data_IF_644499932026
#
_entry.id   IF_644499932026
#
_cell.length_a   1.000
_cell.length_b   1.000
_cell.length_c   1.000
_cell.angle_alpha   90.00
_cell.angle_beta   90.00
_cell.angle_gamma   90.00
#
_symmetry.space_group_name_H-M   'P 1'
#
loop_
_entity.id
_entity.type
_entity.pdbx_description
1 polymer ?
#
# COMPACT_ATOMS: atom_id res chain seq x y z
N UNK A 1 1.96 -12.47 19.74
CA UNK A 1 3.26 -11.21 19.32
C UNK A 1 3.57 -10.80 17.99
N UNK A 2 4.20 -9.87 17.89
CA UNK A 2 3.89 -9.49 15.60
C UNK A 2 5.40 -8.88 15.78
N UNK A 3 5.62 -10.23 14.95
CA UNK A 3 7.13 -9.42 14.20
C UNK A 3 7.21 -8.42 13.15
N UNK A 4 8.47 -7.09 13.25
CA UNK A 4 8.00 -6.33 12.33
C UNK A 4 10.10 -6.43 11.39
N UNK A 5 9.60 -6.84 10.75
CA UNK A 5 11.09 -6.76 9.66
C UNK A 5 11.25 -5.67 9.02
N UNK A 6 12.53 -4.48 8.68
CA UNK A 6 12.09 -3.28 8.62
C UNK A 6 13.25 -2.81 7.86
N UNK A 7 13.46 -2.05 6.81
CA UNK A 7 15.14 -1.51 6.66
C UNK A 7 14.84 0.33 6.39
N UNK A 8 15.89 0.82 6.43
CA UNK A 8 16.01 2.08 6.53
C UNK A 8 15.26 3.09 6.95
N UNK A 9 14.44 3.22 7.69
CA UNK A 9 13.40 3.83 8.25
C UNK A 9 12.74 4.28 10.16
N UNK A 10 13.99 4.19 10.55
CA UNK A 10 14.03 4.03 11.82
C UNK A 10 12.95 4.56 12.78
N UNK A 11 12.33 5.92 12.27
CA UNK A 11 11.20 6.23 12.40
C UNK A 11 9.92 4.66 12.49
N UNK A 12 9.68 4.01 11.96
CA UNK A 12 9.28 2.62 11.82
C UNK A 12 9.21 2.26 13.42
N UNK A 13 10.35 2.39 14.22
CA UNK A 13 10.73 1.52 14.66
C UNK A 13 9.72 2.62 16.25
N UNK A 14 9.34 3.57 16.00
CA UNK A 14 8.46 4.36 16.81
C UNK A 14 6.88 4.16 17.08
N UNK A 15 6.78 4.79 15.38
CA UNK A 15 5.50 4.10 15.75
C UNK A 15 4.79 2.70 15.57
N UNK A 16 5.33 1.53 15.06
CA UNK A 16 5.00 0.07 15.47
C UNK A 16 4.79 -0.15 16.64
N UNK A 17 6.27 0.18 17.22
CA UNK A 17 5.63 0.43 18.76
C UNK A 17 4.76 0.59 19.54
N UNK A 18 4.51 1.92 19.36
CA UNK A 18 3.22 2.95 19.54
C UNK A 18 1.72 1.86 19.74
N UNK A 19 1.82 1.54 17.77
CA UNK A 19 0.69 1.19 17.32
C UNK A 19 0.58 -0.49 17.95
N UNK A 20 1.37 -0.86 18.19
CA UNK A 20 1.29 -3.01 18.92
C UNK A 20 1.03 -2.71 20.37
N UNK A 21 2.11 -1.36 20.95
CA UNK A 21 1.51 -1.22 22.78
C UNK A 21 -0.03 -1.00 22.88
N UNK A 22 -0.22 0.18 21.80
CA UNK A 22 -1.91 0.59 22.19
C UNK A 22 -2.80 -0.88 21.43
N UNK A 23 -2.56 -1.35 21.04
CA UNK A 23 -3.32 -2.64 20.44
C UNK A 23 -3.09 -3.65 21.40
N UNK A 24 -2.11 -4.04 22.70
CA UNK A 24 -1.91 -4.84 23.67
C UNK A 24 -1.14 -5.45 23.05
N UNK A 25 -0.52 -6.24 22.04
CA UNK A 25 0.09 -7.03 21.67
C UNK A 25 1.82 -6.25 21.85
N UNK A 26 2.67 -7.91 21.89
CA UNK A 26 3.98 -7.77 22.36
C UNK A 26 4.32 -7.67 20.72
N UNK A 27 6.09 -7.11 20.60
CA UNK A 27 6.19 -6.65 18.94
C UNK A 27 7.81 -7.02 19.18
N UNK A 28 8.32 -7.86 18.67
CA UNK A 28 9.69 -7.66 18.17
C UNK A 28 10.24 -7.31 16.75
N UNK A 29 11.11 -6.48 16.82
CA UNK A 29 11.84 -5.48 15.79
C UNK A 29 13.05 -6.37 15.24
N UNK A 30 13.77 -5.98 13.94
CA UNK A 30 14.38 -6.71 13.47
C UNK A 30 14.70 -5.17 12.50
N UNK A 31 15.36 -4.25 12.62
CA UNK A 31 15.37 -2.82 11.88
C UNK A 31 16.83 -3.61 10.69
N UNK A 32 17.07 -2.52 9.85
CA UNK A 32 18.37 -2.80 8.92
C UNK A 32 19.65 -2.49 9.83
N UNK A 33 20.83 -2.61 9.31
CA UNK A 33 22.00 -2.43 10.27
C UNK A 33 21.84 -1.08 9.80
N UNK A 34 21.92 -0.42 8.46
CA UNK A 34 22.06 1.12 8.28
C UNK A 34 21.80 2.18 9.73
N UNK A 35 20.77 1.85 10.16
CA UNK A 35 20.02 2.25 11.09
C UNK A 35 19.78 2.15 12.60
N UNK A 36 21.04 0.58 12.61
CA UNK A 36 20.97 0.33 13.98
C UNK A 36 20.86 0.96 15.01
N UNK A 37 21.73 1.95 15.81
CA UNK A 37 22.37 2.93 16.59
C UNK A 37 20.91 3.35 17.17
N UNK A 38 20.34 4.23 15.76
CA UNK A 38 18.93 4.86 15.90
C UNK A 38 18.06 4.10 16.42
N UNK A 39 17.57 2.88 15.46
CA UNK A 39 17.14 1.57 16.27
C UNK A 39 17.07 1.49 18.06
N UNK A 40 18.14 0.98 17.87
CA UNK A 40 18.96 0.61 19.53
C UNK A 40 18.20 1.69 20.41
N UNK A 41 18.25 3.20 20.10
CA UNK A 41 18.29 4.10 21.20
C UNK A 41 16.09 4.27 21.47
N UNK A 42 15.83 4.14 20.27
CA UNK A 42 14.54 4.46 20.13
C UNK A 42 13.79 3.07 21.26
N UNK A 43 14.12 1.90 20.62
CA UNK A 43 13.71 0.81 21.38
C UNK A 43 13.91 0.99 22.95
N UNK A 44 15.17 1.59 23.29
CA UNK A 44 15.78 1.94 24.65
C UNK A 44 14.66 3.04 25.08
N UNK A 45 14.45 4.34 24.73
CA UNK A 45 13.64 5.25 25.59
C UNK A 45 11.99 4.85 25.79
N UNK A 46 11.68 3.62 25.09
CA UNK A 46 10.59 3.31 24.38
C UNK A 46 9.93 2.14 26.06
N UNK A 47 11.20 1.17 25.99
CA UNK A 47 11.61 0.52 26.96
C UNK A 47 11.83 1.44 28.82
N UNK A 48 12.85 2.71 28.73
CA UNK A 48 12.88 3.07 29.88
C UNK A 48 10.98 4.09 30.30
N UNK A 49 10.35 4.60 29.02
CA UNK A 49 9.41 4.51 29.22
C UNK A 49 7.98 3.76 29.75
N UNK A 50 8.32 2.88 29.45
CA UNK A 50 7.58 1.41 29.95
C UNK A 50 7.78 1.44 31.45
N UNK A 51 9.47 1.15 32.00
CA UNK A 51 9.71 0.83 33.03
C UNK A 51 9.18 2.16 34.42
N UNK A 52 9.19 3.22 33.88
CA UNK A 52 8.46 4.21 34.29
C UNK A 52 6.94 4.35 34.87
N UNK A 53 6.33 3.49 34.14
CA UNK A 53 4.83 4.08 34.43
C UNK A 53 4.75 2.23 35.08
N UNK A 54 5.18 1.42 35.59
CA UNK A 54 5.35 0.28 35.84
C UNK A 54 4.62 -0.86 34.88
N UNK A 55 5.26 -0.64 33.86
CA UNK A 55 4.75 -1.68 32.39
C UNK A 55 6.11 -2.71 32.73
N UNK A 56 5.79 -4.01 31.80
CA UNK A 56 6.64 -4.65 31.03
C UNK A 56 7.22 -4.45 30.29
N UNK A 57 8.81 -3.94 30.21
CA UNK A 57 9.64 -3.71 28.88
C UNK A 57 9.38 -4.56 27.92
N UNK A 58 9.13 -5.67 28.28
CA UNK A 58 9.32 -7.13 27.13
C UNK A 58 8.12 -6.82 26.27
N UNK A 59 7.11 -5.65 26.32
CA UNK A 59 6.21 -5.23 25.31
C UNK A 59 7.22 -4.84 24.27
N UNK A 60 8.05 -4.11 24.15
CA UNK A 60 9.38 -4.02 23.06
C UNK A 60 10.08 -4.30 22.73
N UNK A 61 10.58 -5.30 22.08
CA UNK A 61 11.48 -6.27 21.96
C UNK A 61 12.43 -5.75 20.56
N UNK A 62 13.88 -5.96 20.77
CA UNK A 62 14.67 -5.68 19.27
C UNK A 62 15.41 -6.98 19.26
N UNK A 63 15.96 -7.31 18.14
CA UNK A 63 17.14 -8.23 17.64
C UNK A 63 18.42 -7.61 17.60
N UNK A 64 19.13 -7.47 18.64
CA UNK A 64 20.47 -7.25 18.42
C UNK A 64 21.36 -7.40 17.46
N UNK A 65 21.41 -8.85 17.11
CA UNK A 65 22.05 -9.37 15.86
C UNK A 65 22.36 -8.47 14.58
N UNK A 66 22.84 -8.20 14.10
CA UNK A 66 22.89 -7.40 12.70
C UNK A 66 22.64 -8.67 11.27
N UNK A 67 23.36 -10.12 11.83
CA UNK A 67 23.51 -10.79 10.65
C UNK A 67 21.95 -11.32 10.74
N UNK A 68 22.17 -11.31 9.23
CA UNK A 68 20.90 -11.82 8.10
C UNK A 68 20.10 -13.23 8.33
N UNK A 69 21.14 -13.76 8.98
CA UNK A 69 20.29 -15.23 9.56
C UNK A 69 19.68 -15.14 10.61
N UNK A 70 19.73 -13.91 11.33
CA UNK A 70 18.43 -13.74 12.27
C UNK A 70 17.25 -13.52 11.81
N UNK A 71 16.90 -12.98 10.77
CA UNK A 71 16.02 -12.64 9.64
C UNK A 71 15.35 -14.31 9.42
N UNK A 72 15.82 -15.51 8.70
CA UNK A 72 15.78 -16.19 8.19
C UNK A 72 15.54 -16.64 9.41
N UNK A 73 15.96 -17.18 10.76
CA UNK A 73 15.18 -17.78 12.01
C UNK A 73 14.09 -17.19 12.58
N UNK A 74 13.77 -15.74 12.43
CA UNK A 74 12.61 -15.19 12.97
C UNK A 74 11.02 -15.41 11.84
N UNK A 75 11.62 -15.71 10.63
CA UNK A 75 10.53 -16.44 9.75
C UNK A 75 10.42 -18.19 9.65
N UNK A 76 11.46 -18.57 10.02
CA UNK A 76 11.20 -20.38 9.73
C UNK A 76 11.13 -20.81 10.72
N UNK A 77 11.57 -19.82 12.22
CA UNK A 77 11.73 -20.95 13.60
C UNK A 77 11.22 -20.21 14.68
N UNK A 78 9.98 -19.02 14.49
CA UNK A 78 9.41 -19.18 15.85
C UNK A 78 7.95 -18.63 15.58
N UNK A 79 7.67 -19.63 14.96
CA UNK A 79 6.04 -19.27 14.29
C UNK A 79 5.17 -19.95 15.82
N UNK A 80 5.95 -20.58 16.82
CA UNK A 80 5.00 -20.94 18.31
C UNK A 80 5.40 -19.46 18.84
N UNK A 81 5.77 -18.83 18.57
CA UNK A 81 6.03 -17.76 19.07
C UNK A 81 5.51 -15.80 18.94
N UNK A 82 5.52 -15.79 17.48
CA UNK A 82 5.27 -14.62 16.74
C UNK A 82 4.07 -15.27 15.94
N UNK A 83 2.66 -14.74 15.99
CA UNK A 83 1.50 -14.91 15.34
C UNK A 83 1.34 -14.18 13.86
N UNK A 84 1.76 -12.89 13.60
CA UNK A 84 2.11 -12.70 12.24
C UNK A 84 3.12 -11.45 12.24
N UNK A 85 4.23 -11.57 11.03
CA UNK A 85 4.87 -10.77 10.19
C UNK A 85 4.63 -9.69 9.59
N UNK A 86 5.03 -8.08 9.71
CA UNK A 86 5.10 -7.49 8.79
C UNK A 86 6.75 -7.13 8.37
N UNK A 87 6.52 -7.00 6.93
CA UNK A 87 7.70 -6.48 5.95
C UNK A 87 7.40 -5.37 5.95
N UNK A 88 8.44 -4.04 6.21
CA UNK A 88 8.79 -2.75 5.78
C UNK A 88 10.26 -2.48 5.29
N UNK A 89 9.90 -2.63 3.86
CA UNK A 89 11.49 -2.37 2.89
C UNK A 89 10.71 -2.68 1.85
N UNK A 90 11.97 -2.48 0.99
CA UNK A 90 12.02 -2.66 -0.60
C UNK A 90 11.70 -4.36 -0.65
N UNK A 91 11.00 -4.22 -2.08
CA UNK A 91 10.60 -5.75 -3.26
C UNK A 91 11.76 -6.88 -2.61
N UNK A 92 12.85 -6.46 -2.49
CA UNK A 92 13.54 -7.74 -2.14
C UNK A 92 13.70 -7.72 -0.68
N UNK A 93 12.85 -7.43 0.60
CA UNK A 93 12.90 -7.95 1.91
C UNK A 93 11.74 -8.43 1.34
N UNK A 94 10.58 -7.97 1.14
CA UNK A 94 9.00 -8.29 1.31
C UNK A 94 8.88 -9.96 0.66
N UNK A 95 9.58 -10.32 -0.57
CA UNK A 95 9.54 -10.92 -1.08
C UNK A 95 11.13 -12.12 -0.23
N UNK A 96 11.59 -11.83 -0.08
CA UNK A 96 12.44 -13.09 0.79
C UNK A 96 11.01 -13.39 1.97
N UNK A 97 10.95 -12.30 2.22
CA UNK A 97 9.78 -12.71 3.65
C UNK A 97 8.62 -14.08 3.38
N UNK A 98 7.98 -13.34 2.32
CA UNK A 98 7.15 -14.05 1.44
C UNK A 98 7.28 -15.37 0.92
N UNK A 99 8.55 -15.84 0.91
CA UNK A 99 9.25 -16.75 0.69
C UNK A 99 9.45 -17.83 1.79
N UNK A 100 10.22 -17.32 2.76
CA UNK A 100 10.82 -17.96 3.67
C UNK A 100 9.87 -18.24 5.02
N UNK A 101 8.88 -17.06 5.18
CA UNK A 101 8.16 -17.28 6.25
C UNK A 101 6.92 -18.57 6.40
N UNK A 102 7.11 -19.27 7.08
CA UNK A 102 6.12 -19.78 8.18
C UNK A 102 4.75 -19.36 8.93
N UNK A 103 5.17 -17.92 9.25
CA UNK A 103 4.54 -16.98 10.02
C UNK A 103 3.87 -16.21 9.14
N UNK A 104 2.38 -16.03 9.26
CA UNK A 104 1.20 -15.42 8.27
C UNK A 104 1.98 -13.75 8.26
N UNK A 105 1.85 -13.22 6.71
CA UNK A 105 2.32 -12.15 6.77
C UNK A 105 1.31 -11.43 6.33
N UNK A 106 1.54 -9.63 6.95
CA UNK A 106 0.62 -8.84 6.55
C UNK A 106 1.40 -7.87 5.84
N UNK A 107 0.84 -7.35 4.41
CA UNK A 107 1.69 -6.22 3.87
C UNK A 107 1.38 -6.56 2.32
N UNK A 108 1.90 -5.83 1.17
CA UNK A 108 2.00 -5.77 -0.07
C UNK A 108 3.71 -5.86 -0.43
N UNK A 109 3.51 -6.67 -1.95
CA UNK A 109 5.13 -6.73 -2.58
C UNK A 109 5.42 -5.58 -3.25
N UNK A 110 4.40 -4.95 -3.96
CA UNK A 110 4.08 -3.44 -5.10
C UNK A 110 2.89 -2.83 -5.19
N UNK A 111 2.92 -1.71 -5.00
CA UNK A 111 1.68 -0.67 -5.24
C UNK A 111 1.92 -0.24 -6.81
N UNK A 112 1.14 -1.51 -7.79
CA UNK A 112 0.88 -0.78 -8.90
C UNK A 112 -0.57 -0.10 -9.10
N UNK A 113 -0.52 0.96 -8.58
CA UNK A 113 -1.83 1.53 -8.51
C UNK A 113 -2.25 2.25 -9.86
N UNK A 114 -3.66 2.26 -10.22
CA UNK A 114 -4.50 2.98 -11.49
C UNK A 114 -5.28 4.14 -11.15
N UNK A 115 -5.08 5.07 -11.91
CA UNK A 115 -6.16 6.19 -11.97
C UNK A 115 -7.29 6.05 -13.44
N UNK A 116 -8.59 5.85 -13.55
CA UNK A 116 -9.11 5.76 -14.38
C UNK A 116 -9.83 6.81 -14.75
N UNK A 117 -9.93 7.19 -15.95
CA UNK A 117 -10.61 8.36 -16.71
C UNK A 117 -11.74 8.06 -16.95
N UNK A 118 -13.48 8.07 -16.92
CA UNK A 118 -14.47 7.77 -17.54
C UNK A 118 -14.73 8.81 -18.23
N UNK A 119 -15.77 7.98 -19.50
CA UNK A 119 -16.19 9.19 -20.28
C UNK A 119 -16.62 10.26 -19.76
N UNK A 120 -17.82 10.31 -18.20
CA UNK A 120 -18.26 11.12 -17.70
C UNK A 120 -17.59 11.94 -16.63
N UNK A 121 -16.28 11.62 -16.76
CA UNK A 121 -15.09 12.66 -16.17
C UNK A 121 -15.45 14.20 -15.92
N UNK A 122 -14.97 15.15 -15.13
CA UNK A 122 -14.55 16.29 -15.38
C UNK A 122 -12.94 16.59 -15.60
N UNK A 123 -13.40 17.94 -16.83
CA UNK A 123 -11.64 17.77 -16.54
C UNK A 123 -10.80 18.28 -15.80
N UNK A 124 -11.12 19.57 -14.54
CA UNK A 124 -10.29 20.11 -13.89
C UNK A 124 -9.94 18.82 -12.97
N UNK A 125 -11.59 18.08 -12.72
CA UNK A 125 -10.89 17.35 -11.50
C UNK A 125 -9.79 16.26 -12.37
N UNK A 126 -9.92 15.87 -13.36
CA UNK A 126 -9.40 14.39 -13.81
C UNK A 126 -7.77 15.22 -13.68
N UNK A 127 -7.35 16.45 -14.16
CA UNK A 127 -6.02 17.14 -13.91
C UNK A 127 -5.48 17.03 -12.81
N UNK A 128 -6.39 17.60 -11.58
CA UNK A 128 -6.21 17.71 -10.35
C UNK A 128 -5.28 16.49 -9.81
N UNK A 129 -6.56 15.35 -9.89
CA UNK A 129 -6.44 14.11 -8.87
C UNK A 129 -5.13 13.53 -9.72
N UNK A 130 -5.20 13.23 -11.10
CA UNK A 130 -4.04 12.59 -11.39
C UNK A 130 -2.73 13.18 -11.72
N UNK A 131 -2.77 14.19 -11.49
CA UNK A 131 -1.39 15.58 -11.14
C UNK A 131 -1.02 15.06 -9.83
N UNK A 132 -1.91 15.16 -8.69
CA UNK A 132 -1.67 14.61 -7.20
C UNK A 132 -1.33 13.00 -7.15
N UNK A 133 -1.99 12.45 -7.34
CA UNK A 133 -1.81 10.70 -7.39
C UNK A 133 -0.14 10.13 -7.84
N UNK A 134 0.45 10.80 -9.61
CA UNK A 134 1.47 10.86 -9.42
C UNK A 134 2.47 11.68 -9.05
N UNK A 135 2.38 12.29 -8.44
CA UNK A 135 3.74 13.75 -8.65
C UNK A 135 3.44 14.24 -6.84
N UNK A 136 2.41 13.88 -6.18
CA UNK A 136 2.56 14.31 -4.59
C UNK A 136 4.02 13.54 -4.20
N UNK A 137 4.28 12.51 -3.91
CA UNK A 137 5.03 11.62 -3.60
C UNK A 137 5.65 10.47 -4.63
N UNK A 138 6.45 10.30 -5.36
CA UNK A 138 6.54 9.26 -6.54
C UNK A 138 6.95 8.35 -5.82
N UNK A 139 7.55 8.32 -4.55
CA UNK A 139 8.36 6.87 -4.16
C UNK A 139 7.39 5.91 -3.15
N UNK A 140 6.17 6.39 -3.48
CA UNK A 140 5.15 5.96 -2.26
C UNK A 140 4.35 4.61 -2.84
N UNK A 141 3.86 3.70 -2.03
CA UNK A 141 2.83 2.54 -2.85
C UNK A 141 1.74 2.88 -3.57
N UNK A 142 1.39 4.15 -3.08
CA UNK A 142 -0.11 4.83 -3.68
C UNK A 142 -0.26 5.44 -4.74
N UNK A 143 1.15 5.89 -4.89
CA UNK A 143 1.53 6.63 -6.27
C UNK A 143 0.75 6.14 -7.63
N UNK A 144 -0.06 6.74 -8.48
CA UNK A 144 -0.53 5.81 -9.83
C UNK A 144 0.70 5.90 -10.43
N UNK A 145 0.68 4.64 -10.88
CA UNK A 145 1.69 3.85 -12.02
C UNK A 145 1.20 3.51 -13.54
N UNK A 146 -0.20 3.71 -13.42
CA UNK A 146 -0.91 3.57 -15.02
C UNK A 146 -2.04 4.78 -14.89
N UNK A 147 -2.02 4.82 -16.16
CA UNK A 147 -3.39 6.25 -16.21
C UNK A 147 -4.24 5.35 -17.84
N UNK A 148 -5.46 5.39 -17.35
CA UNK A 148 -6.22 4.27 -18.12
C UNK A 148 -7.38 5.46 -18.47
N UNK A 149 -7.19 5.92 -20.14
CA UNK A 149 -8.09 7.07 -20.09
C UNK A 149 -9.09 6.34 -21.28
N UNK A 150 -10.58 7.04 -21.20
CA UNK A 150 -11.42 6.02 -22.02
C UNK A 150 -11.52 6.85 -23.60
N UNK A 151 -11.56 5.83 -24.56
CA UNK A 151 -11.18 6.51 -26.20
C UNK A 151 -12.42 7.70 -26.23
N UNK A 152 -13.48 8.31 -25.89
CA UNK A 152 -14.44 8.82 -26.15
C UNK A 152 -13.70 10.35 -25.94
N UNK A 153 -12.78 10.83 -24.81
CA UNK A 153 -12.87 11.48 -24.08
C UNK A 153 -11.08 11.91 -24.34
N UNK A 154 -10.08 11.17 -25.42
CA UNK A 154 -9.09 11.67 -25.51
C UNK A 154 -8.35 12.55 -26.12
N UNK A 155 -9.22 13.21 -26.83
CA UNK A 155 -9.32 14.00 -27.72
C UNK A 155 -9.48 15.50 -27.34
N UNK A 156 -9.95 15.18 -26.00
CA UNK A 156 -9.88 16.72 -24.96
C UNK A 156 -9.15 16.48 -23.70
N UNK A 157 -8.67 15.36 -23.21
CA UNK A 157 -8.18 15.27 -22.08
C UNK A 157 -6.60 14.99 -22.35
N UNK A 158 -6.88 14.18 -23.07
CA UNK A 158 -5.22 13.61 -23.35
C UNK A 158 -4.33 14.79 -23.06
N UNK A 159 -4.49 15.92 -23.71
CA UNK A 159 -3.04 16.55 -23.59
C UNK A 159 -3.36 17.50 -22.16
N UNK A 160 -4.34 18.24 -22.04
CA UNK A 160 -4.37 18.72 -20.48
C UNK A 160 -3.83 17.94 -19.20
N UNK A 161 -3.99 16.77 -19.23
CA UNK A 161 -4.01 15.77 -18.84
C UNK A 161 -2.40 15.25 -18.44
N UNK A 162 -1.60 15.03 -19.64
CA UNK A 162 -0.19 14.34 -19.56
C UNK A 162 0.33 15.74 -19.99
N UNK A 163 0.51 17.66 -20.24
CA UNK A 163 0.83 18.44 -20.11
C UNK A 163 1.31 18.81 -18.83
N UNK A 164 0.09 18.67 -17.96
CA UNK A 164 0.41 19.13 -16.73
C UNK A 164 1.63 17.99 -15.99
N UNK A 165 1.39 16.84 -16.16
CA UNK A 165 2.75 16.00 -16.17
C UNK A 165 3.82 16.20 -15.93
N UNK A 166 3.92 16.53 -17.83
CA UNK A 166 5.50 16.87 -18.20
C UNK A 166 5.49 17.93 -17.95
N UNK A 167 5.12 18.74 -17.64
CA UNK A 167 5.72 20.10 -16.90
C UNK A 167 6.43 20.09 -15.88
N UNK A 168 5.68 18.92 -14.95
CA UNK A 168 6.53 18.38 -13.63
C UNK A 168 7.42 17.28 -13.71
N UNK A 169 8.50 17.56 -15.38
CA UNK A 169 9.14 16.19 -15.67
C UNK A 169 8.91 14.97 -15.71
N UNK A 170 7.68 14.67 -15.61
CA UNK A 170 7.47 13.31 -15.57
C UNK A 170 7.30 12.60 -17.04
N UNK A 171 7.85 11.18 -16.90
CA UNK A 171 8.02 10.81 -17.91
C UNK A 171 6.47 9.79 -18.20
N UNK A 172 5.86 10.22 -20.00
CA UNK A 172 4.94 9.36 -20.25
C UNK A 172 5.50 8.08 -21.09
N UNK A 173 4.40 6.93 -20.46
CA UNK A 173 4.82 6.00 -21.65
C UNK A 173 3.24 5.60 -22.15
N UNK A 174 3.12 4.99 -23.44
CA UNK A 174 2.13 5.21 -23.75
C UNK A 174 1.50 4.10 -25.45
N UNK A 175 0.37 4.03 -25.10
CA UNK A 175 -0.10 3.34 -25.96
C UNK A 175 -0.35 3.75 -27.67
N UNK A 176 -0.53 3.11 -28.58
CA UNK A 176 -0.65 4.02 -29.99
C UNK A 176 -1.64 5.33 -29.99
N UNK A 177 -2.87 4.78 -29.36
CA UNK A 177 -3.72 5.85 -29.37
C UNK A 177 -3.48 7.26 -28.71
N UNK A 178 -2.92 7.13 -27.24
CA UNK A 178 -2.47 7.86 -26.61
C UNK A 178 -1.53 8.92 -27.19
N UNK A 179 -0.14 7.98 -28.13
CA UNK A 179 0.74 9.04 -28.20
C UNK A 179 0.28 9.64 -29.56
N UNK A 180 -0.70 9.20 -30.27
CA UNK A 180 -0.99 10.03 -31.68
C UNK A 180 -2.03 10.90 -31.64
N UNK A 181 -2.59 10.91 -30.05
CA UNK A 181 -3.31 12.50 -29.35
C UNK A 181 -2.65 13.37 -28.53
N UNK A 182 -1.49 12.24 -27.95
CA UNK A 182 -0.48 14.05 -27.52
C UNK A 182 0.58 14.35 -28.22
N UNK A 183 -0.23 15.49 -27.77
CA UNK A 183 1.67 15.97 -28.90
C UNK A 183 2.66 16.62 -28.12
N UNK A 184 3.16 16.39 -27.24
CA UNK A 184 3.97 16.20 -26.17
C UNK A 184 4.60 14.95 -26.22
N UNK A 185 5.85 14.81 -25.92
CA UNK A 185 6.74 13.65 -25.65
C UNK A 185 6.59 12.39 -24.97
N UNK A 186 6.32 11.35 -25.69
CA UNK A 186 6.11 10.05 -24.74
C UNK A 186 6.91 8.80 -25.52
N UNK A 187 7.32 7.56 -24.73
CA UNK A 187 7.67 6.66 -25.56
C UNK A 187 6.73 6.12 -25.45
N UNK A 188 6.99 4.66 -26.37
CA UNK A 188 6.46 3.09 -26.25
C UNK A 188 6.22 2.48 -25.30
N UNK A 189 4.78 2.29 -25.04
CA UNK A 189 4.96 1.49 -23.97
C UNK A 189 4.68 -0.02 -24.83
N UNK A 190 5.36 -1.22 -23.80
CA UNK A 190 5.30 -2.24 -24.01
C UNK A 190 4.41 -3.13 -22.72
N UNK A 191 3.90 -4.34 -23.21
CA UNK A 191 3.28 -5.59 -21.79
C UNK A 191 4.06 -5.28 -20.96
N UNK A 192 5.35 -5.08 -20.35
CA UNK A 192 5.90 -4.90 -19.06
C UNK A 192 5.66 -3.75 -18.41
N UNK A 193 5.24 -2.51 -19.46
CA UNK A 193 5.00 -1.75 -18.21
C UNK A 193 3.93 -1.20 -17.55
N UNK A 194 2.89 -2.40 -18.17
CA UNK A 194 1.47 -2.36 -17.08
C UNK A 194 1.72 -2.84 -15.90
N UNK A 195 2.84 -3.67 -15.90
CA UNK A 195 2.54 -4.39 -14.24
C UNK A 195 3.94 -4.08 -13.83
N UNK A 196 4.54 -2.49 -14.23
CA UNK A 196 5.42 -1.78 -13.44
C UNK A 196 5.35 -0.61 -12.30
N UNK A 197 5.83 -1.04 -11.00
CA UNK A 197 6.21 -0.03 -9.93
C UNK A 197 7.50 0.88 -10.58
N UNK A 198 7.28 2.20 -11.17
CA UNK A 198 8.25 2.78 -11.32
C UNK A 198 8.74 3.86 -9.90
N UNK A 199 7.95 4.13 -8.95
CA UNK A 199 8.67 4.82 -8.03
C UNK A 199 9.39 6.22 -8.48
N UNK A 200 9.03 6.73 -9.42
CA UNK A 200 9.78 7.93 -10.20
C UNK A 200 8.72 8.59 -10.79
N UNK A 201 9.05 10.16 -10.91
CA UNK A 201 8.17 11.11 -11.80
C UNK A 201 8.07 9.77 -13.52
N UNK A 202 7.68 9.23 -13.59
CA UNK A 202 6.83 8.30 -14.68
C UNK A 202 5.65 7.56 -14.79
N UNK A 203 5.19 7.33 -15.52
CA UNK A 203 4.00 6.76 -15.66
C UNK A 203 3.71 6.51 -16.94
N UNK A 204 2.66 5.06 -17.00
CA UNK A 204 2.01 4.01 -17.50
C UNK A 204 1.09 5.31 -18.31
N UNK A 205 0.50 4.98 -19.65
CA UNK A 205 -0.99 5.71 -19.82
C UNK A 205 -1.27 5.35 -21.13
N UNK A 206 -2.91 3.91 -21.05
CA UNK A 206 -3.63 3.36 -21.73
C UNK A 206 -4.71 4.14 -22.53
N UNK A 207 -5.63 4.14 -23.71
CA UNK A 207 -6.66 4.49 -24.15
C UNK A 207 -7.55 2.29 -23.30
N UNK A 208 -8.28 2.69 -23.23
CA UNK A 208 -9.35 2.06 -23.24
C UNK A 208 -10.54 1.81 -24.13
N UNK A 209 -11.98 1.18 -24.48
CA UNK A 209 -12.92 1.37 -24.82
C UNK A 209 -13.93 1.58 -24.23
N UNK A 210 -13.91 1.17 -22.80
CA UNK A 210 -14.87 0.82 -21.76
C UNK A 210 -14.66 0.86 -20.64
N UNK A 211 -15.61 0.92 -19.56
CA UNK A 211 -15.02 0.40 -18.19
C UNK A 211 -14.96 -1.09 -17.80
N UNK A 212 -15.26 -1.96 -18.40
CA UNK A 212 -15.25 -3.29 -18.33
C UNK A 212 -13.74 -3.35 -18.60
N UNK A 213 -13.29 -2.96 -19.85
CA UNK A 213 -11.84 -2.74 -20.27
C UNK A 213 -11.05 -2.47 -19.12
N UNK A 214 -11.35 -0.95 -18.54
CA UNK A 214 -10.43 -0.66 -17.40
C UNK A 214 -10.18 -1.56 -16.63
N UNK A 215 -11.30 -2.02 -15.98
CA UNK A 215 -11.46 -3.03 -14.82
C UNK A 215 -10.79 -4.23 -14.88
N UNK A 216 -10.82 -4.90 -15.94
CA UNK A 216 -10.11 -5.54 -16.24
C UNK A 216 -8.33 -6.01 -16.38
N UNK A 217 -8.10 -4.61 -17.15
CA UNK A 217 -7.07 -4.15 -17.00
C UNK A 217 -6.11 -3.92 -15.72
N UNK A 218 -7.19 -3.29 -14.79
CA UNK A 218 -6.37 -3.03 -13.08
C UNK A 218 -6.77 -4.87 -12.54
N UNK A 219 -7.81 -5.02 -12.73
CA UNK A 219 -7.47 -6.70 -12.64
C UNK A 219 -6.20 -7.54 -12.75
N UNK A 220 -6.05 -7.61 -13.88
CA UNK A 220 -4.91 -8.22 -14.44
C UNK A 220 -3.33 -7.63 -14.22
N UNK A 221 -3.26 -6.14 -13.78
CA UNK A 221 -1.67 -5.50 -14.01
C UNK A 221 -1.47 -5.22 -12.57
N UNK A 222 -2.66 -4.84 -11.97
CA UNK A 222 -2.55 -3.82 -10.53
C UNK A 222 -2.22 -5.06 -9.46
N UNK A 223 -1.81 -4.94 -8.47
CA UNK A 223 -1.27 -5.14 -7.28
C UNK A 223 -2.51 -5.40 -5.93
N UNK A 224 -3.43 -5.53 -6.65
CA UNK A 224 -4.73 -5.38 -5.44
C UNK A 224 -4.50 -4.06 -4.25
N UNK A 225 -3.68 -3.22 -4.81
CA UNK A 225 -3.38 -1.97 -3.68
C UNK A 225 -4.14 -0.94 -3.29
N UNK A 226 -4.15 -0.29 -4.55
CA UNK A 226 -5.26 1.01 -4.63
C UNK A 226 -5.46 1.79 -5.90
N UNK A 227 -6.70 1.93 -6.49
CA UNK A 227 -7.25 2.47 -7.48
C UNK A 227 -8.35 3.02 -7.80
N UNK A 228 -8.40 3.99 -8.68
CA UNK A 228 -9.20 5.33 -8.40
C UNK A 228 -10.09 5.47 -9.96
N UNK A 229 -11.39 5.35 -9.62
CA UNK A 229 -11.69 5.52 -10.50
C UNK A 229 -12.11 7.50 -10.87
N UNK A 230 -12.08 8.26 -12.00
CA UNK A 230 -12.59 9.94 -12.15
C UNK A 230 -13.92 9.45 -12.90
N UNK A 231 -15.14 10.27 -12.53
CA UNK A 231 -16.27 9.93 -13.17
C UNK A 231 -17.64 10.55 -12.42
N UNK A 232 -18.03 11.14 -12.92
CA UNK A 232 -19.65 11.98 -12.34
C UNK A 232 -20.59 11.43 -12.58
N UNK A 233 -20.69 9.90 -13.47
CA UNK A 233 -21.70 9.07 -13.43
C UNK A 233 -21.76 7.97 -12.04
N UNK A 234 -22.52 8.06 -10.90
CA UNK A 234 -22.39 7.46 -10.01
C UNK A 234 -22.67 6.09 -10.73
N UNK A 235 -23.76 5.25 -11.22
CA UNK A 235 -23.31 3.88 -11.81
C UNK A 235 -22.17 3.56 -12.19
N UNK A 236 -21.16 4.56 -13.03
CA UNK A 236 -19.81 4.00 -13.62
C UNK A 236 -19.07 3.94 -12.28
N UNK A 237 -18.77 4.98 -10.85
CA UNK A 237 -18.83 4.46 -10.09
C UNK A 237 -18.94 3.30 -9.28
N UNK A 238 -19.69 2.88 -9.17
CA UNK A 238 -20.39 1.99 -8.06
C UNK A 238 -19.88 0.16 -8.65
N UNK A 239 -20.04 0.63 -10.25
CA UNK A 239 -19.67 -0.67 -11.29
C UNK A 239 -18.09 -0.96 -11.07
N UNK A 240 -17.21 0.25 -11.06
CA UNK A 240 -16.26 0.24 -10.85
C UNK A 240 -15.46 -0.46 -9.54
N UNK A 241 -15.95 0.37 -8.43
CA UNK A 241 -15.62 0.03 -6.88
C UNK A 241 -16.10 -1.30 -6.43
N UNK A 242 -16.86 -1.96 -7.37
CA UNK A 242 -17.77 -3.24 -6.53
C UNK A 242 -16.92 -4.21 -7.68
N UNK A 243 -16.39 -3.98 -8.67
CA UNK A 243 -15.86 -5.57 -9.76
C UNK A 243 -13.95 -5.15 -9.71
N UNK A 244 -13.40 -4.23 -9.33
CA UNK A 244 -11.81 -4.13 -9.33
C UNK A 244 -11.74 -4.90 -7.74
N UNK A 245 -10.49 -5.48 -7.75
CA UNK A 245 -10.09 -6.43 -6.97
C UNK A 245 -9.49 -5.81 -5.19
N UNK A 246 -8.90 -4.51 -5.54
CA UNK A 246 -8.26 -3.28 -4.93
C UNK A 246 -8.39 -3.82 -3.67
N UNK A 247 -7.52 -3.22 -2.37
CA UNK A 247 -7.70 -3.13 -0.84
C UNK A 247 -8.92 -2.14 -0.80
N UNK A 248 -8.01 -1.09 -2.13
CA UNK A 248 -8.73 0.11 -1.40
C UNK A 248 -9.50 0.47 -2.58
N UNK A 249 -10.62 0.80 -2.73
CA UNK A 249 -10.94 1.05 -4.49
C UNK A 249 -12.19 2.63 -3.78
N UNK A 250 -11.36 3.87 -4.95
CA UNK A 250 -11.62 5.35 -4.77
C UNK A 250 -12.68 5.85 -5.71
N UNK A 251 -13.12 6.46 -5.08
CA UNK A 251 -14.14 7.65 -6.11
C UNK A 251 -13.84 9.07 -6.54
N UNK A 252 -13.27 9.69 -7.54
CA UNK A 252 -13.02 10.86 -7.75
C UNK A 252 -11.74 11.29 -6.82
N UNK A 253 -10.85 10.65 -5.83
CA UNK A 253 -9.86 10.72 -5.11
C UNK A 253 -8.59 10.23 -5.93
N UNK A 254 -7.28 11.30 -5.12
CA UNK A 254 -6.06 10.59 -5.31
C UNK A 254 -6.04 9.00 -4.43
N UNK A 255 -5.04 8.44 -5.67
CA UNK A 255 -4.35 7.40 -5.17
C UNK A 255 -4.33 7.27 -3.48
N UNK A 256 -2.76 8.35 -3.75
CA UNK A 256 -2.38 8.92 -2.32
C UNK A 256 -2.85 9.34 -1.80
N UNK A 257 -4.39 9.32 -1.44
CA UNK A 257 -5.48 9.06 -0.31
C UNK A 257 -5.36 7.61 0.34
N UNK A 258 -5.53 6.79 -0.14
CA UNK A 258 -4.85 5.84 1.05
C UNK A 258 -3.56 6.02 1.92
N UNK A 259 -3.81 6.33 2.81
CA UNK A 259 -3.26 6.33 3.82
C UNK A 259 -4.21 6.30 5.46
N UNK A 260 -3.45 5.27 6.26
CA UNK A 260 -4.43 5.37 7.46
C UNK A 260 -4.51 6.94 8.50
N UNK A 261 -3.99 7.48 8.39
CA UNK A 261 -4.09 8.86 8.73
C UNK A 261 -5.38 9.46 7.92
N UNK A 262 -5.41 9.47 6.52
CA UNK A 262 -6.59 10.25 6.05
C UNK A 262 -7.83 9.24 6.09
N UNK A 263 -7.54 8.34 6.61
CA UNK A 263 -8.59 7.28 6.77
C UNK A 263 -9.24 7.46 8.26
N UNK A 264 -8.72 8.40 9.10
CA UNK A 264 -9.13 8.68 10.48
C UNK A 264 -8.56 7.85 11.37
N UNK A 265 -7.68 6.42 11.53
CA UNK A 265 -7.02 5.58 12.01
C UNK A 265 -5.79 5.94 12.99
N UNK A 266 -5.24 7.30 12.87
CA UNK A 266 -4.00 8.12 13.22
C UNK A 266 -2.88 7.77 13.01
N UNK A 267 -2.90 6.27 12.70
CA UNK A 267 -1.86 6.08 12.40
C UNK A 267 -1.88 4.56 11.38
N UNK A 268 -1.24 4.09 10.98
CA UNK A 268 -0.75 2.15 10.02
C UNK A 268 0.70 2.00 10.41
N UNK A 269 0.61 1.06 10.36
CA UNK A 269 1.85 -0.02 10.26
C UNK A 269 2.64 -0.23 8.79
N UNK A 270 1.43 -0.12 7.43
CA UNK A 270 1.20 -0.21 6.48
C UNK A 270 0.46 -0.46 5.56
N UNK A 271 -0.07 -1.10 4.40
CA UNK A 271 -1.09 -1.40 3.31
C UNK A 271 -1.21 -2.58 3.21
N UNK A 272 -1.56 -3.88 3.69
CA UNK A 272 -2.33 -4.85 3.11
C UNK A 272 -3.12 -5.18 2.03
N UNK A 273 -2.77 -5.90 0.75
CA UNK A 273 -3.04 -6.68 -0.10
C UNK A 273 -3.39 -7.92 -0.03
N UNK A 274 -3.60 -8.32 1.37
CA UNK A 274 -4.55 -9.70 1.81
C UNK A 274 -5.58 -9.63 1.17
N UNK A 275 -5.91 -11.29 0.79
CA UNK A 275 -7.53 -11.76 0.32
C UNK A 275 -8.19 -11.39 1.59
N UNK A 276 -7.95 -11.74 2.64
CA UNK A 276 -8.38 -12.10 3.80
C UNK A 276 -7.66 -10.91 4.94
N UNK A 277 -8.52 -10.33 6.28
CA UNK A 277 -8.08 -9.51 6.72
C UNK A 277 -6.76 -9.66 7.32
N UNK A 278 -6.11 -8.39 8.06
CA UNK A 278 -6.53 -7.16 7.79
C UNK A 278 -6.02 -7.04 6.23
N UNK A 279 -7.31 -5.87 5.94
CA UNK A 279 -6.98 -5.87 4.60
C UNK A 279 -6.38 -4.31 4.03
N UNK A 280 -6.02 -3.85 3.37
CA UNK A 280 -6.18 -2.21 2.93
C UNK A 280 -5.14 -1.27 4.03
N UNK A 281 -5.10 0.27 4.65
CA UNK A 281 -4.03 0.15 5.63
C UNK A 281 -4.48 -0.32 6.92
N UNK A 282 -3.56 -0.76 8.12
CA UNK A 282 -3.22 -1.59 8.45
C UNK A 282 -3.26 -0.51 10.17
N UNK A 283 -4.12 -0.16 10.77
CA UNK A 283 -4.34 0.49 11.83
C UNK A 283 -4.09 -0.27 13.42
N UNK A 284 -4.79 0.53 14.44
CA UNK A 284 -4.63 -0.03 15.73
C UNK A 284 -5.51 -1.04 15.80
N UNK A 285 -6.97 -0.85 15.29
CA UNK A 285 -8.28 -1.83 15.39
C UNK A 285 -7.93 -3.45 14.07
N UNK A 286 -6.66 -2.65 13.16
CA UNK A 286 -6.98 -4.07 12.08
C UNK A 286 -5.57 -5.16 13.08
N UNK A 287 -4.70 -4.63 13.98
CA UNK A 287 -3.88 -5.32 14.82
C UNK A 287 -4.43 -5.92 15.82
N UNK A 288 -5.80 -6.01 16.34
CA UNK A 288 -6.72 -7.35 17.25
C UNK A 288 -7.04 -8.27 16.73
N UNK A 289 -7.54 -9.10 17.58
CA UNK A 289 -8.60 -10.19 17.33
C UNK A 289 -9.44 -10.47 18.29
N UNK A 290 -10.53 -11.36 18.20
CA UNK A 290 -11.48 -11.25 18.95
C UNK A 290 -11.96 -12.48 19.27
N UNK A 291 -12.26 -12.96 20.51
CA UNK A 291 -12.29 -14.34 21.29
C UNK A 291 -14.50 -14.01 21.45
N UNK A 292 -14.95 -15.20 21.39
CA UNK A 292 -16.60 -15.37 21.95
C UNK A 292 -16.25 -15.95 23.35
N UNK A 293 -16.96 -15.09 24.36
CA UNK A 293 -17.08 -15.30 25.46
C UNK A 293 -18.72 -16.13 25.74
N UNK A 294 -18.83 -17.37 25.87
CA UNK A 294 -20.41 -17.70 26.51
C UNK A 294 -20.33 -18.04 27.33
N UNK A 295 -21.41 -17.56 28.17
CA UNK A 295 -22.18 -17.56 29.68
C UNK A 295 -23.26 -18.51 28.90
N UNK A 296 -23.54 -19.40 29.46
CA UNK A 296 -24.02 -20.90 29.95
C UNK A 296 -25.20 -20.65 30.86
N UNK A 297 -26.26 -21.30 31.37
CA UNK A 297 -27.06 -21.60 32.14
C UNK A 297 -27.10 -23.55 32.05
N UNK A 298 -26.34 -24.03 31.48
CA UNK A 298 -26.69 -25.77 31.27
C UNK A 298 -27.30 -26.38 30.42
N UNK A 299 -27.20 -25.17 29.04
CA UNK A 299 -27.58 -25.18 27.72
C UNK A 299 -26.67 -26.61 26.67
N UNK A 300 -27.65 -27.81 26.22
CA UNK A 300 -26.41 -28.52 25.46
C UNK A 300 -27.07 -28.33 23.87
N UNK A 301 -26.75 -29.72 23.61
CA UNK A 301 -26.43 -29.80 21.57
C UNK A 301 -27.39 -31.14 21.99
N UNK A 302 -27.53 -31.49 21.12
CA UNK A 302 -28.89 -33.04 20.81
C UNK A 302 -27.55 -33.43 19.81
#
# INVERSE_FOLDING_TARGET
>A
MIGIIYESRPNVTSDVSSLCFKSGNVIILRGGSEAYNSNMIMVKLFRDALKINNVDQNYVQIVKNKNRKSVDYLLSKMEKFIDVIIPRGGKNLVKKVQQLSSVPIIGHLEGICHTYIDKDADLNMAVKIVHNAKLRNTSICGATETILMHKKIIKKFCNPVLEKLTKNKCEIIADATIRKNFNGKSKKANEKDWSKEYLAPKVSVKAVDNIFEAINHVNKYGTMHTDSIITKNKKSADLFLKNIKSSIAMHNTSTQFADGGEFGFGGEVGISTNTLPPRGPVGLNQLISYKYEVLGKGQTRD
#
